data_IF_985423281966
#
_entry.id   IF_985423281966
#
_cell.length_a   1.000
_cell.length_b   1.000
_cell.length_c   1.000
_cell.angle_alpha   90.00
_cell.angle_beta   90.00
_cell.angle_gamma   90.00
#
_symmetry.space_group_name_H-M   'P 1'
#
loop_
_entity.id
_entity.type
_entity.pdbx_description
1 polymer ?
#
# COMPACT_ATOMS: atom_id res chain seq x y z
N UNK A 1 -9.82 6.91 -21.65
CA UNK A 1 -9.18 7.72 -20.44
C UNK A 1 -9.61 6.04 -19.50
N UNK A 2 -8.22 5.79 -18.55
CA UNK A 2 -8.56 4.54 -18.11
C UNK A 2 -9.05 5.40 -16.80
N UNK A 3 -9.27 4.05 -16.02
CA UNK A 3 -10.56 4.42 -14.81
C UNK A 3 -10.49 5.55 -13.46
N UNK A 4 -9.46 5.79 -13.71
CA UNK A 4 -8.85 6.77 -12.65
C UNK A 4 -7.58 6.15 -11.51
N UNK A 5 -7.14 5.14 -11.79
CA UNK A 5 -6.14 4.56 -11.16
C UNK A 5 -6.72 3.73 -9.68
N UNK A 6 -6.15 4.28 -8.47
CA UNK A 6 -6.67 4.04 -7.35
C UNK A 6 -8.12 4.32 -7.29
N UNK A 7 -8.64 5.15 -7.55
CA UNK A 7 -10.35 5.40 -7.29
C UNK A 7 -11.23 4.95 -7.55
N UNK A 8 -10.85 3.69 -9.21
CA UNK A 8 -11.90 2.52 -9.01
C UNK A 8 -11.01 0.92 -8.73
N UNK A 9 -12.56 0.42 -7.89
CA UNK A 9 -11.63 -0.57 -8.09
C UNK A 9 -11.48 -2.31 -8.50
N UNK A 10 -11.64 -1.53 -10.38
CA UNK A 10 -11.12 -2.34 -11.55
C UNK A 10 -9.38 -2.47 -11.25
N UNK A 11 -8.24 -1.63 -10.63
CA UNK A 11 -7.35 -1.53 -10.42
C UNK A 11 -7.14 -3.24 -9.12
N UNK A 12 -8.19 -3.35 -8.64
CA UNK A 12 -7.27 -4.73 -8.05
C UNK A 12 -6.71 -6.05 -8.40
N UNK A 13 -8.07 -5.85 -9.49
CA UNK A 13 -7.84 -6.62 -10.53
C UNK A 13 -6.78 -6.66 -11.45
N UNK A 14 -6.01 -5.72 -11.87
CA UNK A 14 -4.99 -5.36 -12.67
C UNK A 14 -3.93 -5.69 -11.91
N UNK A 15 -3.43 -5.28 -10.80
CA UNK A 15 -2.62 -5.75 -9.98
C UNK A 15 -2.46 -6.84 -9.79
N UNK A 16 -3.53 -7.69 -9.44
CA UNK A 16 -3.64 -9.03 -9.14
C UNK A 16 -2.83 -9.99 -10.67
N UNK A 17 -3.03 -9.37 -11.74
CA UNK A 17 -2.83 -10.02 -12.81
C UNK A 17 -1.44 -9.68 -12.83
N UNK A 18 -0.64 -8.01 -12.58
CA UNK A 18 0.44 -8.26 -12.68
C UNK A 18 1.37 -8.88 -11.86
N UNK A 19 0.81 -9.23 -10.84
CA UNK A 19 1.59 -9.95 -9.46
C UNK A 19 1.33 -11.06 -10.39
N UNK A 20 0.44 -11.98 -10.46
CA UNK A 20 0.84 -12.85 -11.52
C UNK A 20 1.45 -13.33 -12.13
N UNK A 21 1.82 -11.98 -13.16
CA UNK A 21 2.94 -12.41 -14.41
C UNK A 21 4.23 -12.13 -13.71
N UNK A 22 4.24 -11.45 -12.53
CA UNK A 22 6.02 -11.01 -12.11
C UNK A 22 6.04 -12.65 -10.86
N UNK A 23 5.25 -13.12 -10.44
CA UNK A 23 5.55 -14.92 -9.64
C UNK A 23 5.21 -15.89 -10.76
N UNK A 24 4.98 -15.57 -11.59
CA UNK A 24 5.56 -16.79 -12.36
C UNK A 24 6.40 -16.94 -13.31
N UNK A 25 7.23 -15.53 -13.76
CA UNK A 25 7.90 -15.56 -14.28
C UNK A 25 9.51 -15.11 -13.28
N UNK A 26 9.65 -14.81 -11.78
CA UNK A 26 10.44 -14.64 -11.12
C UNK A 26 10.04 -15.82 -9.82
N UNK A 27 9.18 -16.35 -9.68
CA UNK A 27 9.30 -17.29 -7.88
C UNK A 27 9.77 -18.30 -7.89
N UNK A 28 10.50 -18.93 -8.81
CA UNK A 28 11.68 -19.64 -8.64
C UNK A 28 12.84 -19.26 -8.53
N UNK A 29 13.17 -17.79 -8.40
CA UNK A 29 14.34 -16.98 -7.68
C UNK A 29 14.19 -16.63 -6.72
N UNK A 30 13.04 -15.76 -6.88
CA UNK A 30 12.66 -14.55 -5.50
C UNK A 30 12.08 -15.05 -4.74
N UNK A 31 12.59 -14.88 -3.16
CA UNK A 31 12.03 -15.55 -2.12
C UNK A 31 11.30 -14.90 -1.04
N UNK A 32 11.67 -13.29 -1.23
CA UNK A 32 10.94 -12.29 -0.88
C UNK A 32 10.26 -11.46 -1.62
N UNK A 33 9.11 -11.10 -0.91
CA UNK A 33 8.36 -9.96 -1.92
C UNK A 33 7.81 -9.15 -1.31
N UNK A 34 7.48 -7.97 -1.79
CA UNK A 34 7.35 -6.73 -1.10
C UNK A 34 5.82 -6.42 -2.17
N UNK A 35 4.34 -6.25 -1.39
CA UNK A 35 3.50 -5.97 -2.35
C UNK A 35 3.37 -4.45 -2.60
N UNK A 36 2.77 -3.65 -1.38
CA UNK A 36 2.95 -2.53 -1.66
C UNK A 36 3.78 -1.62 -0.59
N UNK A 37 4.62 -0.81 -1.18
CA UNK A 37 5.91 0.23 -0.14
C UNK A 37 4.96 1.36 0.62
N UNK A 38 5.11 1.92 1.44
CA UNK A 38 4.62 2.78 2.10
C UNK A 38 3.14 3.29 1.70
N UNK A 39 2.50 2.40 2.24
CA UNK A 39 0.50 2.90 1.51
C UNK A 39 0.16 4.13 2.11
N UNK A 40 0.74 4.22 3.84
CA UNK A 40 0.51 5.24 4.86
C UNK A 40 0.88 6.50 4.19
N UNK A 41 1.98 6.59 3.48
CA UNK A 41 2.39 7.91 3.01
C UNK A 41 1.57 7.93 1.69
N UNK A 42 1.64 7.26 0.87
CA UNK A 42 0.53 7.29 -0.35
C UNK A 42 -0.93 8.05 0.22
N UNK A 43 -1.48 7.62 1.24
CA UNK A 43 -3.06 8.16 2.04
C UNK A 43 -2.10 9.34 2.37
N UNK A 44 -1.30 9.37 3.28
CA UNK A 44 -0.92 11.61 4.23
C UNK A 44 -0.40 12.44 3.03
N UNK A 45 0.16 11.81 1.75
CA UNK A 45 0.82 12.30 0.88
C UNK A 45 0.48 12.17 -0.30
N UNK A 46 -0.55 12.16 -0.50
CA UNK A 46 -1.84 11.73 -1.80
C UNK A 46 -1.15 12.80 -2.93
N UNK A 47 -0.36 13.79 -2.80
CA UNK A 47 0.42 14.74 -3.88
C UNK A 47 1.22 13.84 -4.71
N UNK A 48 2.15 12.89 -4.01
CA UNK A 48 3.06 12.13 -4.53
C UNK A 48 2.64 10.80 -5.30
N UNK A 49 1.12 10.56 -5.39
CA UNK A 49 1.04 9.60 -6.62
C UNK A 49 0.24 10.69 -7.98
N UNK A 50 0.63 11.49 -7.67
CA UNK A 50 0.69 12.24 -9.53
C UNK A 50 -0.57 12.58 -9.56
N UNK A 51 -1.65 12.45 -8.90
CA UNK A 51 -3.07 13.05 -9.48
C UNK A 51 -2.50 14.65 -9.63
N UNK A 52 -2.73 14.93 -11.08
CA UNK A 52 -2.66 16.23 -11.56
C UNK A 52 -4.07 16.70 -10.68
N UNK A 53 -3.67 17.97 -9.84
CA UNK A 53 -4.27 19.17 -9.75
C UNK A 53 -5.62 18.99 -9.00
N UNK A 54 -6.04 17.85 -8.26
CA UNK A 54 -7.33 17.61 -7.97
C UNK A 54 -6.96 17.71 -6.50
N UNK A 55 -7.93 18.71 -5.66
CA UNK A 55 -7.64 18.33 -4.49
C UNK A 55 -9.07 17.02 -4.45
N UNK A 56 -8.48 15.76 -3.62
CA UNK A 56 -8.93 14.71 -3.54
C UNK A 56 -9.74 14.78 -2.10
N UNK A 57 -11.62 14.95 -2.71
CA UNK A 57 -12.05 14.73 -1.60
C UNK A 57 -11.72 13.14 -0.72
N UNK A 58 -11.75 13.87 1.01
CA UNK A 58 -11.55 12.91 2.34
C UNK A 58 -12.23 11.32 1.61
N UNK A 59 -13.20 11.40 1.33
CA UNK A 59 -14.21 10.02 0.74
C UNK A 59 -13.09 9.33 0.02
N UNK A 60 -12.78 10.11 -1.25
CA UNK A 60 -12.10 9.24 -2.61
C UNK A 60 -10.70 8.76 -1.86
N UNK A 61 -9.84 9.67 -0.58
CA UNK A 61 -8.70 9.17 -0.66
C UNK A 61 -8.54 7.72 0.68
N UNK A 62 -10.06 7.64 1.29
CA UNK A 62 -10.05 6.95 1.57
C UNK A 62 -10.75 5.23 1.12
N UNK A 63 -11.13 5.51 -0.03
CA UNK A 63 -11.61 5.03 -1.09
C UNK A 63 -10.02 4.10 -1.74
N UNK A 64 -9.58 4.98 -1.95
CA UNK A 64 -8.38 4.76 -2.68
C UNK A 64 -7.23 3.94 -1.77
N UNK A 65 -7.02 4.09 -0.77
CA UNK A 65 -6.21 3.13 0.54
C UNK A 65 -7.29 2.17 0.70
N UNK A 66 -8.48 1.86 0.67
CA UNK A 66 -9.23 0.97 0.74
C UNK A 66 -8.80 -0.13 -0.25
N UNK A 67 -8.80 0.09 -1.63
CA UNK A 67 -8.49 -0.18 -2.81
C UNK A 67 -7.28 -0.79 -2.58
N UNK A 68 -6.31 -0.23 -2.38
CA UNK A 68 -4.75 -0.14 -2.21
C UNK A 68 -5.17 -1.52 -0.91
N UNK A 69 -5.48 -1.98 -0.14
CA UNK A 69 -5.42 -2.79 1.36
C UNK A 69 -5.59 -3.66 0.74
N UNK A 70 -7.13 -3.86 0.20
CA UNK A 70 -7.67 -5.13 -0.73
C UNK A 70 -6.35 -6.01 -2.00
N UNK A 71 -5.99 -4.96 -2.51
CA UNK A 71 -4.52 -5.07 -3.82
C UNK A 71 -4.10 -6.06 -2.86
N UNK A 72 -3.15 -5.66 -1.95
CA UNK A 72 -2.78 -5.88 -0.93
C UNK A 72 -2.94 -7.79 -0.49
N UNK A 73 -3.89 -7.79 -0.41
CA UNK A 73 -4.51 -8.92 0.62
C UNK A 73 -4.65 -10.12 -0.37
N UNK A 74 -5.00 -9.51 -1.93
CA UNK A 74 -5.33 -10.59 -3.11
C UNK A 74 -3.51 -11.07 -3.66
N UNK A 75 -3.06 -10.01 -3.43
CA UNK A 75 -1.62 -10.03 -3.96
C UNK A 75 -0.62 -11.28 -3.01
N UNK A 76 -1.11 -11.31 -1.62
CA UNK A 76 -0.55 -12.30 -0.55
C UNK A 76 -1.21 -13.10 -0.92
N UNK A 77 -2.54 -13.41 -0.83
CA UNK A 77 -3.47 -14.87 -1.11
C UNK A 77 -2.97 -15.29 -2.71
N UNK A 78 -2.45 -14.90 -3.48
CA UNK A 78 -2.00 -15.03 -5.10
C UNK A 78 -0.76 -15.52 -4.61
N UNK A 79 0.21 -15.32 -3.69
CA UNK A 79 1.35 -15.12 -3.49
C UNK A 79 1.38 -16.82 -2.68
N UNK A 80 0.61 -16.86 -1.76
CA UNK A 80 0.87 -18.33 -1.03
C UNK A 80 0.54 -20.19 -1.90
N UNK A 81 -0.78 -19.00 -2.98
CA UNK A 81 -1.26 -19.95 -3.91
C UNK A 81 -0.27 -20.72 -4.81
N UNK A 82 0.62 -19.77 -5.26
CA UNK A 82 1.86 -20.08 -5.98
C UNK A 82 3.13 -20.38 -5.99
N UNK A 83 3.06 -19.92 -4.88
CA UNK A 83 4.65 -19.79 -4.15
C UNK A 83 4.29 -20.23 -2.77
N UNK A 84 4.50 -21.45 -2.16
CA UNK A 84 4.44 -21.86 -0.96
C UNK A 84 4.99 -21.66 -0.25
N UNK A 85 6.65 -21.73 -0.86
CA UNK A 85 7.82 -21.08 -0.13
C UNK A 85 8.37 -19.33 0.45
N UNK A 86 7.51 -19.28 -0.55
CA UNK A 86 7.44 -17.51 -0.82
C UNK A 86 7.44 -16.58 0.76
N UNK A 87 8.40 -15.69 0.85
CA UNK A 87 7.79 -14.74 1.92
C UNK A 87 7.27 -13.50 1.64
N UNK A 88 6.06 -12.97 2.10
CA UNK A 88 5.29 -12.01 1.24
C UNK A 88 4.71 -11.14 2.45
N UNK A 89 4.74 -9.57 2.04
CA UNK A 89 4.15 -8.83 2.86
C UNK A 89 4.37 -7.40 2.47
N UNK A 90 3.63 -6.42 3.06
CA UNK A 90 3.42 -4.94 2.75
C UNK A 90 5.09 -4.26 3.25
N UNK A 91 5.36 -3.35 3.05
CA UNK A 91 6.29 -2.30 3.61
C UNK A 91 5.26 -1.13 4.58
N UNK A 92 5.25 -1.27 5.45
CA UNK A 92 4.81 -0.33 6.66
C UNK A 92 5.26 1.01 6.92
N UNK A 93 5.34 2.13 6.55
CA UNK A 93 5.99 3.05 6.78
C UNK A 93 5.47 3.74 8.21
N UNK A 94 5.68 3.46 9.50
CA UNK A 94 5.28 3.44 10.43
C UNK A 94 7.14 4.37 11.50
N UNK A 95 6.25 5.57 12.33
CA UNK A 95 6.93 6.05 12.95
C UNK A 95 6.23 6.41 14.49
N UNK A 96 7.44 6.33 15.29
CA UNK A 96 7.17 5.68 16.92
C UNK A 96 6.69 7.20 17.03
N UNK A 97 5.30 7.39 17.89
CA UNK A 97 4.99 8.58 18.84
C UNK A 97 4.71 8.35 20.03
N UNK A 98 5.52 9.34 20.77
CA UNK A 98 5.87 9.75 22.14
C UNK A 98 5.09 10.52 23.13
N UNK A 99 4.05 10.43 23.99
CA UNK A 99 3.36 11.71 24.70
C UNK A 99 4.09 12.75 25.10
N UNK A 100 4.12 13.56 24.87
CA UNK A 100 4.67 14.81 25.44
C UNK A 100 4.24 14.56 26.75
N UNK A 101 5.04 14.38 27.65
CA UNK A 101 5.17 14.74 29.53
C UNK A 101 5.58 16.59 29.46
N UNK A 102 4.86 17.26 29.47
CA UNK A 102 5.03 18.73 29.95
C UNK A 102 5.76 18.71 31.18
N UNK A 103 7.17 18.26 31.63
CA UNK A 103 7.84 17.97 32.90
C UNK A 103 7.62 20.16 32.84
N UNK A 104 7.06 20.14 33.52
CA UNK A 104 6.55 22.00 33.87
C UNK A 104 7.38 22.36 35.08
N UNK A 105 9.14 22.59 34.46
CA UNK A 105 9.97 22.39 35.65
C UNK A 105 10.01 23.93 36.39
N UNK A 106 8.74 23.69 37.03
CA UNK A 106 9.01 24.75 38.51
C UNK A 106 10.18 24.65 38.97
N UNK A 107 11.13 25.66 38.89
CA UNK A 107 11.68 26.83 39.25
C UNK A 107 11.28 27.86 40.09
N UNK A 108 11.32 27.27 41.54
CA UNK A 108 11.59 27.38 42.81
C UNK A 108 12.73 27.47 43.52
#
# INVERSE_FOLDING_TARGET
KEYGGWKSRKIVKDFQRYCHVLFTNFGDRVKYWLTINEQSNMFALPYLLKYKDEVLDEKIKFQMNHHMMLANAVAIKLAHKMLPNAKIGPAIGLSPFYSGIIETRLMF
#
